data_IF_134151310422
#
_entry.id   IF_134151310422
#
_cell.length_a   1.000
_cell.length_b   1.000
_cell.length_c   1.000
_cell.angle_alpha   90.00
_cell.angle_beta   90.00
_cell.angle_gamma   90.00
#
_symmetry.space_group_name_H-M   'P 1'
#
loop_
_entity.id
_entity.type
_entity.pdbx_description
1 polymer ?
#
# COMPACT_ATOMS: atom_id res chain seq x y z
N UNK A 1 24.69 0.08 11.61
CA UNK A 1 25.29 0.05 10.70
C UNK A 1 23.67 0.71 9.53
N UNK A 2 24.20 1.63 9.03
CA UNK A 2 23.20 2.22 7.76
C UNK A 2 22.79 1.84 6.40
N UNK A 3 21.54 1.05 6.01
CA UNK A 3 21.77 0.57 4.90
C UNK A 3 21.43 1.63 3.62
N UNK A 4 20.58 2.74 4.37
CA UNK A 4 20.32 3.36 2.93
C UNK A 4 19.74 4.07 3.91
N UNK A 5 19.58 5.76 3.14
CA UNK A 5 18.58 7.03 3.75
C UNK A 5 17.37 7.30 2.89
N UNK A 6 16.32 7.16 3.53
CA UNK A 6 14.67 7.24 2.96
C UNK A 6 13.91 8.49 3.45
N UNK A 7 13.50 8.93 2.49
CA UNK A 7 13.11 10.01 3.05
C UNK A 7 11.20 9.91 3.20
N UNK A 8 10.54 8.47 3.27
CA UNK A 8 9.19 7.60 3.09
C UNK A 8 8.61 7.91 4.68
N UNK A 9 9.44 7.39 5.28
CA UNK A 9 9.18 7.36 6.66
C UNK A 9 9.91 7.82 7.68
N UNK A 10 10.00 8.09 8.66
CA UNK A 10 10.54 8.44 10.05
C UNK A 10 9.76 7.62 11.45
N UNK A 11 11.07 6.79 12.06
CA UNK A 11 10.23 6.11 13.10
C UNK A 11 11.36 6.77 14.61
N UNK A 12 10.74 7.02 15.88
CA UNK A 12 10.63 7.37 16.66
C UNK A 12 10.61 6.31 18.07
N UNK A 13 11.25 5.30 18.55
CA UNK A 13 10.71 3.95 18.62
C UNK A 13 10.43 4.53 20.77
N UNK A 14 11.21 5.30 20.82
CA UNK A 14 11.09 5.48 21.97
C UNK A 14 9.76 6.84 22.67
N UNK A 15 9.91 7.52 21.83
CA UNK A 15 8.74 8.09 21.64
C UNK A 15 7.32 7.58 21.11
N UNK A 16 7.33 6.55 21.18
CA UNK A 16 6.38 5.82 20.12
C UNK A 16 5.90 6.45 18.53
N UNK A 17 6.77 7.15 17.70
CA UNK A 17 5.89 8.31 17.00
C UNK A 17 6.46 7.07 15.49
N UNK A 18 5.43 7.39 14.79
CA UNK A 18 5.47 7.10 13.40
C UNK A 18 5.02 8.01 12.25
N UNK A 19 5.76 8.67 11.29
CA UNK A 19 5.72 9.69 10.44
C UNK A 19 5.94 9.32 8.90
N UNK A 20 4.67 9.72 8.41
CA UNK A 20 4.70 9.16 6.87
C UNK A 20 4.90 10.45 6.04
N UNK A 21 6.36 10.92 5.21
CA UNK A 21 6.53 11.65 4.53
C UNK A 21 6.30 12.88 4.93
N UNK A 22 6.61 12.99 6.34
CA UNK A 22 6.34 14.26 7.31
C UNK A 22 5.25 14.53 7.97
N UNK A 23 3.56 13.76 7.38
CA UNK A 23 2.91 13.59 8.32
C UNK A 23 2.84 12.24 9.35
N UNK A 24 2.29 12.97 10.29
CA UNK A 24 1.93 11.85 11.52
C UNK A 24 1.07 10.72 11.36
N UNK A 25 1.14 9.67 11.66
CA UNK A 25 0.44 8.16 11.44
C UNK A 25 -1.00 7.97 11.86
N UNK A 26 -0.89 8.92 12.75
CA UNK A 26 -2.27 9.24 13.61
C UNK A 26 -3.30 9.44 12.71
N UNK A 27 -2.80 11.13 12.27
CA UNK A 27 -3.64 12.10 11.42
C UNK A 27 -4.20 11.53 10.47
N UNK A 28 -3.12 10.68 9.51
CA UNK A 28 -3.61 9.97 8.34
C UNK A 28 -4.53 9.33 8.75
N UNK A 29 -4.41 7.75 9.47
CA UNK A 29 -5.27 7.15 9.86
C UNK A 29 -6.58 7.86 10.33
N UNK A 30 -7.01 8.77 10.82
CA UNK A 30 -7.93 9.33 11.09
C UNK A 30 -8.94 9.95 9.24
N UNK A 31 -7.61 10.56 9.09
CA UNK A 31 -8.47 11.62 8.36
C UNK A 31 -7.99 11.67 6.62
N UNK A 32 -7.12 10.99 6.52
CA UNK A 32 -6.83 9.83 5.35
C UNK A 32 -7.22 8.95 4.88
N UNK A 33 -7.75 9.06 3.27
CA UNK A 33 -8.01 7.59 2.63
C UNK A 33 -6.58 6.55 2.33
N UNK A 34 -7.42 5.54 2.15
CA UNK A 34 -5.66 4.55 1.76
C UNK A 34 -5.06 4.94 0.12
N UNK A 35 -6.12 5.54 -0.53
CA UNK A 35 -5.25 5.90 -1.80
C UNK A 35 -4.71 7.34 -1.61
N UNK A 36 -5.05 8.48 -0.69
CA UNK A 36 -3.98 9.54 -0.55
C UNK A 36 -3.02 8.89 0.04
N UNK A 37 -2.66 7.92 1.24
CA UNK A 37 -1.85 7.80 1.70
C UNK A 37 -0.77 7.01 0.51
N UNK A 38 -1.50 6.18 -0.09
CA UNK A 38 -0.55 5.68 -1.21
C UNK A 38 -0.09 6.49 -2.95
N UNK A 39 -0.90 7.67 -2.76
CA UNK A 39 -0.22 8.67 -3.24
C UNK A 39 0.92 9.58 -2.86
N UNK A 40 0.48 10.07 -1.68
CA UNK A 40 1.53 10.51 -0.47
C UNK A 40 3.01 9.77 -0.73
N UNK A 41 2.69 8.31 -0.60
CA UNK A 41 4.34 7.47 -0.50
C UNK A 41 4.70 7.62 -1.77
N UNK A 42 3.98 7.45 -3.17
CA UNK A 42 4.93 7.82 -4.08
C UNK A 42 5.22 8.94 -4.50
N UNK A 43 4.41 9.84 -4.19
CA UNK A 43 4.44 11.45 -4.90
C UNK A 43 5.01 12.05 -3.89
N UNK A 44 5.37 11.89 -2.33
CA UNK A 44 5.83 12.70 -1.47
C UNK A 44 5.22 13.62 -0.53
N UNK A 45 3.71 14.34 -1.52
CA UNK A 45 2.56 15.19 -0.86
C UNK A 45 1.39 14.60 -1.09
N UNK A 46 0.07 15.19 -0.25
CA UNK A 46 -1.01 14.75 -0.28
C UNK A 46 -1.55 15.33 -1.81
N UNK A 47 -2.57 14.61 -2.24
CA UNK A 47 -2.96 14.79 -3.83
C UNK A 47 -3.55 16.10 -3.56
N UNK A 48 -3.93 16.76 -4.65
CA UNK A 48 -5.49 17.68 -5.11
C UNK A 48 -6.79 17.00 -5.22
N UNK A 49 -7.84 17.24 -4.91
CA UNK A 49 -9.38 16.48 -5.21
C UNK A 49 -9.20 15.73 -6.73
N UNK A 50 -8.82 16.59 -7.71
CA UNK A 50 -8.56 16.18 -9.07
C UNK A 50 -7.25 15.19 -9.58
N UNK A 51 -6.49 15.20 -8.77
CA UNK A 51 -5.32 14.12 -8.94
C UNK A 51 -5.75 12.79 -8.07
N UNK A 52 -6.53 12.87 -7.22
CA UNK A 52 -7.38 11.89 -6.00
C UNK A 52 -8.19 10.92 -6.98
N UNK A 53 -8.60 11.61 -7.82
CA UNK A 53 -10.28 10.87 -8.48
C UNK A 53 -9.44 10.81 -9.23
N UNK A 54 -8.30 10.86 -10.40
CA UNK A 54 -7.24 10.53 -11.48
C UNK A 54 -6.74 9.17 -11.05
N UNK A 55 -6.17 8.72 -9.87
CA UNK A 55 -5.34 7.93 -9.13
C UNK A 55 -6.58 6.97 -8.96
N UNK A 56 -7.38 7.41 -8.24
CA UNK A 56 -8.47 6.32 -8.04
C UNK A 56 -9.11 5.67 -8.97
N UNK A 57 -9.45 6.12 -10.18
CA UNK A 57 -9.81 5.76 -11.47
C UNK A 57 -8.61 4.77 -11.66
N UNK A 58 -7.41 5.36 -12.03
CA UNK A 58 -6.44 4.25 -12.40
C UNK A 58 -6.48 3.00 -12.05
N UNK A 59 -6.06 3.01 -9.76
CA UNK A 59 -6.23 1.84 -9.11
C UNK A 59 -7.48 1.48 -9.34
N UNK A 60 -8.51 1.50 -9.62
CA UNK A 60 -9.45 0.89 -9.92
C UNK A 60 -9.62 -0.28 -11.31
N UNK A 61 -9.37 0.71 -12.26
CA UNK A 61 -8.95 -0.17 -13.65
C UNK A 61 -7.96 -0.95 -13.62
N UNK A 62 -7.24 -1.49 -12.61
CA UNK A 62 -6.03 -2.05 -12.48
C UNK A 62 -6.55 -2.94 -11.53
N UNK A 63 -7.57 -3.29 -10.56
CA UNK A 63 -7.89 -4.16 -9.76
C UNK A 63 -8.54 -5.13 -10.29
N UNK A 64 -8.66 -5.76 -11.48
CA UNK A 64 -8.99 -6.89 -12.38
C UNK A 64 -8.26 -8.00 -12.41
N UNK A 65 -7.98 -9.18 -12.23
CA UNK A 65 -7.34 -10.11 -12.27
C UNK A 65 -7.93 -11.29 -13.21
N UNK A 66 -6.61 -11.91 -14.19
CA UNK A 66 -6.88 -12.56 -14.84
C UNK A 66 -7.69 -14.29 -14.95
N UNK A 67 -8.52 -14.79 -15.53
CA UNK A 67 -9.05 -15.94 -15.19
C UNK A 67 -7.94 -17.25 -14.82
N UNK A 68 -6.41 -16.72 -15.29
CA UNK A 68 -5.92 -18.08 -14.87
C UNK A 68 -4.79 -17.71 -13.51
N UNK A 69 -4.96 -16.64 -13.10
CA UNK A 69 -4.28 -16.09 -11.87
C UNK A 69 -5.38 -16.38 -10.87
N UNK A 70 -6.72 -16.55 -10.90
CA UNK A 70 -7.92 -17.03 -9.81
C UNK A 70 -8.09 -18.63 -10.21
N UNK A 71 -7.80 -19.04 -11.06
CA UNK A 71 -7.92 -21.18 -11.03
C UNK A 71 -5.95 -20.75 -10.26
N UNK A 72 -5.37 -20.57 -10.91
CA UNK A 72 -3.98 -20.89 -9.92
C UNK A 72 -4.00 -20.43 -8.09
N UNK A 73 -4.91 -19.50 -7.89
CA UNK A 73 -5.08 -18.86 -6.44
C UNK A 73 -5.86 -19.98 -6.11
N UNK A 74 -6.84 -20.43 -6.68
CA UNK A 74 -8.27 -21.58 -6.21
C UNK A 74 -7.50 -22.99 -5.81
N UNK A 75 -6.69 -23.09 -6.73
CA UNK A 75 -6.00 -24.55 -6.91
C UNK A 75 -5.01 -24.24 -5.71
N UNK A 76 -4.42 -23.43 -5.41
CA UNK A 76 -3.61 -23.10 -4.14
C UNK A 76 -4.39 -23.41 -2.44
N UNK A 77 -5.44 -22.61 -2.62
CA UNK A 77 -6.31 -22.70 -1.36
C UNK A 77 -6.67 -24.26 -1.78
N UNK A 78 -7.22 -24.81 -1.90
CA UNK A 78 -7.57 -26.82 -2.41
C UNK A 78 -6.31 -27.23 -1.90
N UNK A 79 -4.98 -26.89 -1.94
CA UNK A 79 -3.77 -27.45 -1.51
C UNK A 79 -3.71 -27.07 0.04
N UNK A 80 -4.74 -26.51 0.80
CA UNK A 80 -4.53 -25.82 2.07
C UNK A 80 -2.84 -25.04 2.58
N UNK A 81 -2.55 -24.65 1.24
CA UNK A 81 -1.56 -23.79 1.04
C UNK A 81 -1.61 -22.54 2.02
N UNK A 82 -0.76 -21.73 3.29
CA UNK A 82 -0.51 -20.50 3.47
C UNK A 82 -1.09 -19.33 3.00
N UNK A 83 -1.64 -18.43 3.25
CA UNK A 83 -2.20 -16.98 2.36
C UNK A 83 -0.66 -16.25 1.93
N UNK A 84 0.07 -16.21 2.58
CA UNK A 84 0.98 -15.66 2.31
C UNK A 84 2.32 -16.34 1.16
N UNK A 85 2.33 -17.63 0.81
CA UNK A 85 2.98 -18.50 0.21
C UNK A 85 2.20 -18.26 -1.14
N UNK A 86 0.53 -18.61 -0.99
CA UNK A 86 -0.29 -18.36 -2.32
C UNK A 86 0.47 -17.15 -2.95
N UNK A 87 -0.13 -15.97 -2.06
CA UNK A 87 0.53 -14.71 -2.47
C UNK A 87 1.51 -14.24 -3.07
N UNK A 88 2.75 -15.12 -2.27
CA UNK A 88 4.12 -15.31 -3.62
C UNK A 88 3.88 -16.04 -4.26
N UNK A 89 3.37 -16.55 -4.87
CA UNK A 89 3.50 -17.68 -5.93
C UNK A 89 2.66 -16.68 -7.00
N UNK A 90 1.52 -15.68 -6.38
CA UNK A 90 0.48 -14.64 -7.55
C UNK A 90 1.17 -13.56 -7.89
N UNK A 91 1.97 -13.22 -7.47
CA UNK A 91 3.52 -11.97 -7.53
C UNK A 91 4.44 -12.12 -8.22
#
# INVERSE_FOLDING_TARGET
MLVAESKLSFIDGDAGQLVYCGYDIEDLARDASYEEVLYLLWHGELPTSEELDAFSDELAAHRGLDDGVLDVTRGLAEQDESPMAALRTLV
#
